data_IF_476254220703
#
_entry.id   IF_476254220703
#
_cell.length_a   1.000
_cell.length_b   1.000
_cell.length_c   1.000
_cell.angle_alpha   90.00
_cell.angle_beta   90.00
_cell.angle_gamma   90.00
#
_symmetry.space_group_name_H-M   'P 1'
#
loop_
_entity.id
_entity.type
_entity.pdbx_description
1 polymer ?
#
# COMPACT_ATOMS: atom_id res chain seq x y z
N UNK A 1 -13.61 0.75 5.90
CA UNK A 1 -12.06 0.53 5.98
C UNK A 1 -12.20 1.82 6.73
N UNK A 2 -11.23 1.87 7.61
CA UNK A 2 -10.47 3.28 8.16
C UNK A 2 -9.08 3.60 7.69
N UNK A 3 -8.55 4.35 7.80
CA UNK A 3 -7.86 5.21 7.23
C UNK A 3 -6.46 4.38 7.83
N UNK A 4 -6.55 4.59 9.48
CA UNK A 4 -5.77 3.36 10.29
C UNK A 4 -5.53 1.82 9.68
N UNK A 5 -6.59 1.46 9.61
CA UNK A 5 -6.87 -0.46 8.95
C UNK A 5 -6.29 -0.19 7.79
N UNK A 6 -6.46 0.63 6.72
CA UNK A 6 -5.53 0.53 5.62
C UNK A 6 -4.25 0.91 5.42
N UNK A 7 -3.90 1.76 6.78
CA UNK A 7 -2.40 1.31 6.53
C UNK A 7 -1.72 0.42 7.15
N UNK A 8 -2.47 0.51 8.59
CA UNK A 8 -2.08 -0.82 9.36
C UNK A 8 -1.66 -2.26 8.08
N UNK A 9 -2.53 -2.61 6.94
CA UNK A 9 -2.86 -3.81 6.35
C UNK A 9 -1.58 -3.27 5.26
N UNK A 10 -1.16 -2.23 4.79
CA UNK A 10 -0.40 -1.89 3.75
C UNK A 10 0.70 -1.65 4.28
N UNK A 11 1.39 -1.50 5.71
CA UNK A 11 2.21 -1.92 6.54
C UNK A 11 3.07 -3.74 6.71
N UNK A 12 1.92 -4.38 6.75
CA UNK A 12 2.25 -5.43 6.86
C UNK A 12 2.36 -6.06 5.74
N UNK A 13 1.29 -5.85 4.78
CA UNK A 13 1.79 -6.51 3.12
C UNK A 13 3.42 -5.79 2.68
N UNK A 14 3.68 -4.77 2.93
CA UNK A 14 4.92 -4.42 2.51
C UNK A 14 6.41 -4.93 3.50
N UNK A 15 5.86 -5.22 4.69
CA UNK A 15 7.02 -6.00 5.66
C UNK A 15 6.79 -7.73 4.97
N UNK A 16 6.14 -8.11 4.33
CA UNK A 16 5.82 -8.90 3.92
C UNK A 16 6.45 -9.81 2.37
N UNK A 17 6.25 -8.15 1.57
CA UNK A 17 7.17 -8.06 0.19
C UNK A 17 8.73 -8.28 0.14
N UNK A 18 8.66 -7.39 1.55
CA UNK A 18 10.16 -7.26 1.72
C UNK A 18 11.15 -8.49 2.36
N UNK A 19 10.54 -9.11 3.27
CA UNK A 19 10.76 -10.40 3.82
C UNK A 19 10.92 -11.43 2.60
N UNK A 20 10.64 -11.03 1.60
CA UNK A 20 10.06 -12.16 0.62
C UNK A 20 11.20 -12.02 -0.77
N UNK A 21 11.29 -10.71 -1.24
CA UNK A 21 11.95 -9.85 -2.12
C UNK A 21 13.00 -9.21 -1.95
N UNK A 22 13.31 -9.23 -0.26
CA UNK A 22 14.71 -8.10 -0.12
C UNK A 22 14.50 -7.22 -0.37
N UNK A 23 15.92 -6.46 -0.16
CA UNK A 23 15.97 -4.79 -0.28
C UNK A 23 16.08 -4.39 -2.18
N UNK A 24 15.64 -5.43 -3.02
CA UNK A 24 15.31 -5.14 -4.83
C UNK A 24 14.13 -4.41 -4.44
N UNK A 25 13.80 -3.21 -4.29
CA UNK A 25 12.45 -2.51 -4.44
C UNK A 25 11.96 -3.20 -5.52
N UNK A 26 12.34 -3.35 -6.73
CA UNK A 26 11.20 -3.70 -8.20
C UNK A 26 10.61 -5.31 -8.01
N UNK A 27 11.46 -5.99 -7.40
CA UNK A 27 10.75 -7.46 -6.51
C UNK A 27 9.79 -7.19 -5.30
N UNK A 28 10.09 -6.42 -4.69
CA UNK A 28 9.33 -5.97 -3.69
C UNK A 28 8.12 -5.26 -4.62
N UNK A 29 7.75 -4.41 -5.43
CA UNK A 29 6.46 -4.08 -6.03
C UNK A 29 5.84 -5.53 -6.83
N UNK A 30 6.77 -6.17 -7.27
CA UNK A 30 6.23 -7.20 -7.67
C UNK A 30 5.43 -8.16 -6.96
N UNK A 31 5.84 -8.36 -6.00
CA UNK A 31 5.28 -9.23 -4.41
C UNK A 31 4.42 -8.33 -4.39
N UNK A 32 4.32 -6.85 -3.67
CA UNK A 32 2.63 -6.63 -3.47
C UNK A 32 1.89 -6.21 -4.17
N UNK A 33 2.09 -6.22 -5.77
CA UNK A 33 1.35 -6.11 -7.15
C UNK A 33 0.38 -7.63 -6.85
N UNK A 34 1.16 -8.84 -6.59
CA UNK A 34 1.01 -10.23 -6.39
C UNK A 34 0.07 -10.39 -5.39
N UNK A 35 0.17 -9.38 -4.30
CA UNK A 35 -0.64 -9.71 -2.96
C UNK A 35 -1.82 -9.04 -3.24
N UNK A 36 -1.64 -7.87 -3.90
CA UNK A 36 -3.02 -6.90 -4.19
C UNK A 36 -4.08 -8.18 -5.02
N UNK A 37 -3.40 -8.63 -6.02
CA UNK A 37 -4.52 -9.36 -7.10
C UNK A 37 -5.15 -10.62 -6.35
N UNK A 38 -4.33 -11.05 -5.14
CA UNK A 38 -4.74 -12.21 -4.47
C UNK A 38 -5.97 -11.77 -2.74
N UNK A 39 -5.76 -10.66 -2.49
CA UNK A 39 -6.33 -10.07 -1.68
C UNK A 39 -6.80 -8.29 -1.87
N UNK A 40 -7.82 -8.71 -1.94
CA UNK A 40 -9.18 -7.55 -2.15
C UNK A 40 -9.01 -6.28 -1.42
N UNK A 41 -9.13 -6.98 -0.20
CA UNK A 41 -9.08 -5.76 0.81
C UNK A 41 -7.49 -4.92 0.94
N UNK A 42 -6.45 -6.25 0.57
CA UNK A 42 -4.91 -5.16 0.45
C UNK A 42 -5.22 -4.00 -0.85
N UNK A 43 -6.20 -4.12 -1.78
CA UNK A 43 -6.40 -3.73 -2.63
C UNK A 43 -7.16 -2.57 -2.66
N UNK A 44 -8.01 -2.59 -1.76
CA UNK A 44 -8.71 -1.77 -1.09
C UNK A 44 -8.32 -1.05 -0.06
N UNK A 45 -7.55 -1.52 0.70
CA UNK A 45 -6.44 -0.36 1.81
C UNK A 45 -5.30 0.46 0.57
N UNK A 46 -5.01 -0.19 -0.33
CA UNK A 46 -3.75 0.92 -0.79
C UNK A 46 -4.40 1.71 -1.74
N UNK A 47 -6.07 1.89 -2.22
CA UNK A 47 -6.69 2.40 -3.25
C UNK A 47 -7.23 3.51 -2.07
N UNK A 48 -7.49 3.15 -0.95
CA UNK A 48 -7.62 4.45 -0.22
C UNK A 48 -6.65 5.20 0.19
N UNK A 49 -5.15 4.58 0.89
CA UNK A 49 -4.22 5.41 1.05
C UNK A 49 -3.67 6.31 -0.14
N UNK A 50 -3.67 5.99 -1.26
CA UNK A 50 -3.62 6.29 -2.35
C UNK A 50 -4.31 7.66 -2.94
N UNK A 51 -5.42 7.37 -2.92
CA UNK A 51 -6.39 8.71 -2.94
C UNK A 51 -6.26 9.69 -1.81
N UNK A 52 -6.40 8.87 -0.67
CA UNK A 52 -5.77 10.07 0.69
C UNK A 52 -4.94 11.19 0.11
N UNK A 53 -3.52 10.25 -0.39
CA UNK A 53 -2.21 11.12 -0.27
C UNK A 53 -2.40 12.14 -1.98
N UNK A 54 -3.52 11.70 -2.83
CA UNK A 54 -3.55 12.83 -3.75
C UNK A 54 -4.25 14.08 -3.49
N UNK A 55 -5.33 13.62 -2.33
CA UNK A 55 -6.27 14.51 -1.67
C UNK A 55 -5.52 16.02 -0.89
N UNK A 56 -4.37 14.93 -0.25
CA UNK A 56 -3.21 15.81 0.10
C UNK A 56 -2.43 16.96 -0.82
N UNK A 57 -2.24 16.35 -1.35
CA UNK A 57 -1.22 17.08 -2.52
C UNK A 57 -2.17 18.14 -3.47
N UNK A 58 -3.07 17.97 -3.34
CA UNK A 58 -4.73 19.32 -3.95
C UNK A 58 -4.55 20.15 -2.99
N UNK A 59 -3.97 20.00 -1.58
CA UNK A 59 -4.44 20.96 -0.41
C UNK A 59 -3.23 22.31 -0.35
N UNK A 60 -4.02 23.17 -1.55
CA UNK A 60 -2.95 24.80 -0.88
C UNK A 60 -2.34 24.75 0.12
N UNK A 61 -0.63 24.67 0.29
CA UNK A 61 0.10 24.93 1.54
C UNK A 61 -0.06 26.32 1.72
N UNK A 62 -1.06 26.92 2.51
CA UNK A 62 -0.87 28.21 3.17
C UNK A 62 -0.35 28.43 4.15
#
# INVERSE_FOLDING_TARGET
MTDADAQRRANEALRTARARAGDNEEAVKGELLSMMRRDEQLHEALTVLGLARLRELQKPRH
#
